data_IF_068449016285
#
_entry.id   IF_068449016285
#
_cell.length_a   1.000
_cell.length_b   1.000
_cell.length_c   1.000
_cell.angle_alpha   90.00
_cell.angle_beta   90.00
_cell.angle_gamma   90.00
#
_symmetry.space_group_name_H-M   'P 1'
#
loop_
_entity.id
_entity.type
_entity.pdbx_description
1 polymer ?
#
# COMPACT_ATOMS: atom_id res chain seq x y z
N UNK A 1 -17.19 -4.78 -13.55
CA UNK A 1 -17.11 -5.02 -11.80
C UNK A 1 -16.76 -3.40 -11.90
N UNK A 2 -16.82 -2.45 -11.22
CA UNK A 2 -16.70 -0.99 -11.24
C UNK A 2 -16.00 -0.77 -9.82
N UNK A 3 -14.28 -0.64 -10.05
CA UNK A 3 -13.87 0.59 -8.59
C UNK A 3 -14.70 1.69 -8.51
N UNK A 4 -14.95 2.23 -7.38
CA UNK A 4 -15.01 3.23 -6.86
C UNK A 4 -13.88 3.94 -5.73
N UNK A 5 -13.93 4.92 -5.66
CA UNK A 5 -12.78 5.70 -4.78
C UNK A 5 -13.62 6.68 -4.15
N UNK A 6 -13.85 6.97 -2.64
CA UNK A 6 -13.98 8.32 -1.73
C UNK A 6 -12.88 8.59 -1.19
N UNK A 7 -12.92 9.77 -1.51
CA UNK A 7 -11.64 10.50 -0.84
C UNK A 7 -12.01 10.87 0.34
N UNK A 8 -10.92 10.57 1.87
CA UNK A 8 -11.46 11.14 2.92
C UNK A 8 -10.42 11.90 3.56
N UNK A 9 -9.37 12.52 2.60
CA UNK A 9 -8.48 13.75 2.61
C UNK A 9 -8.08 14.40 1.44
N UNK A 10 -7.89 15.59 1.03
CA UNK A 10 -8.28 16.69 0.32
C UNK A 10 -7.06 16.01 -0.69
N UNK A 11 -7.34 16.22 -2.47
CA UNK A 11 -6.57 15.60 -3.25
C UNK A 11 -5.67 16.88 -4.03
N UNK A 12 -5.52 18.00 -3.53
CA UNK A 12 -4.73 19.28 -3.25
C UNK A 12 -3.83 18.72 -2.25
N UNK A 13 -2.18 18.24 -2.56
CA UNK A 13 -1.42 17.98 -1.05
C UNK A 13 -1.61 19.11 -0.34
N UNK A 14 -1.79 18.49 0.59
CA UNK A 14 -2.12 19.36 2.05
C UNK A 14 -0.41 19.62 2.34
N UNK A 15 -0.48 20.99 2.12
CA UNK A 15 1.25 20.92 1.96
C UNK A 15 1.70 21.00 3.38
N UNK A 16 0.95 20.99 4.34
CA UNK A 16 1.17 20.51 6.06
C UNK A 16 1.59 19.01 6.23
N UNK A 17 1.06 18.66 5.39
CA UNK A 17 0.51 16.66 6.25
C UNK A 17 1.23 15.78 5.03
N UNK A 18 1.34 16.30 3.97
CA UNK A 18 2.23 15.04 2.34
C UNK A 18 1.66 13.76 2.60
N UNK A 19 0.20 13.86 3.09
CA UNK A 19 -0.15 12.84 3.05
C UNK A 19 -1.20 12.74 2.42
N UNK A 20 -2.26 11.64 1.62
CA UNK A 20 -3.66 11.71 0.60
C UNK A 20 -4.10 10.22 1.48
N UNK A 21 -5.24 10.34 1.75
CA UNK A 21 -6.04 8.84 2.55
C UNK A 21 -7.22 8.64 1.12
N UNK A 22 -7.19 7.50 0.82
CA UNK A 22 -8.52 7.24 -0.46
C UNK A 22 -9.43 5.77 0.39
N UNK A 23 -10.13 5.33 0.35
CA UNK A 23 -10.82 4.57 0.47
C UNK A 23 -11.49 4.04 -1.16
N UNK A 24 -10.91 3.33 -1.26
CA UNK A 24 -11.41 2.19 -2.52
C UNK A 24 -12.57 1.34 -2.36
N UNK A 25 -13.01 0.91 -3.16
CA UNK A 25 -14.32 0.04 -2.79
C UNK A 25 -14.73 -0.41 -4.33
N UNK A 26 -14.88 -2.01 -4.80
CA UNK A 26 -15.02 -2.58 -5.88
C UNK A 26 -16.32 -3.15 -5.84
N UNK A 27 -17.06 -2.93 -6.57
CA UNK A 27 -18.70 -2.93 -6.43
C UNK A 27 -19.13 -3.91 -8.30
N UNK A 28 -19.72 -4.77 -7.61
CA UNK A 28 -20.71 -5.49 -8.67
C UNK A 28 -21.58 -4.69 -9.42
N UNK A 29 -21.19 -4.90 -10.75
CA UNK A 29 -21.78 -3.14 -11.49
C UNK A 29 -23.57 -3.39 -11.74
N UNK A 30 -23.94 -5.02 -11.65
CA UNK A 30 -25.22 -5.35 -11.77
C UNK A 30 -26.26 -4.84 -10.86
N UNK A 31 -25.31 -5.10 -9.49
CA UNK A 31 -26.49 -5.25 -8.46
C UNK A 31 -25.79 -4.22 -7.45
N UNK A 32 -25.22 -3.34 -7.27
CA UNK A 32 -24.46 -2.34 -6.78
C UNK A 32 -23.56 -2.71 -4.99
N UNK A 33 -23.49 -4.38 -5.34
CA UNK A 33 -22.95 -5.33 -3.78
C UNK A 33 -21.76 -5.01 -4.23
N UNK A 34 -21.57 -4.41 -2.86
CA UNK A 34 -19.91 -4.37 -2.27
C UNK A 34 -19.50 -5.71 -1.82
N UNK A 35 -18.15 -5.94 -2.99
CA UNK A 35 -17.30 -6.85 -3.06
C UNK A 35 -16.09 -7.04 -1.76
N UNK A 36 -15.67 -5.77 -2.24
CA UNK A 36 -14.13 -5.83 -1.52
C UNK A 36 -13.83 -4.41 -0.82
N UNK A 37 -12.99 -3.78 -0.45
CA UNK A 37 -12.74 -2.72 -0.04
C UNK A 37 -11.28 -2.60 0.52
N UNK A 38 -10.95 -1.35 0.35
CA UNK A 38 -9.25 -1.29 0.76
C UNK A 38 -9.38 0.31 1.31
N UNK A 39 -8.11 0.92 2.28
CA UNK A 39 -7.79 2.08 2.17
C UNK A 39 -6.42 2.13 1.79
N UNK A 40 -6.30 3.43 1.05
CA UNK A 40 -4.98 3.44 0.34
C UNK A 40 -4.42 4.85 0.74
N UNK A 41 -2.94 4.68 1.33
CA UNK A 41 -2.13 5.89 1.89
C UNK A 41 -1.10 6.27 0.79
N UNK A 42 -1.26 7.59 0.18
CA UNK A 42 -0.39 8.12 -0.60
C UNK A 42 0.57 9.11 0.23
N UNK A 43 1.64 9.05 0.20
CA UNK A 43 2.78 9.33 1.64
C UNK A 43 3.90 10.30 0.40
N UNK A 44 3.93 11.70 0.07
CA UNK A 44 4.91 12.00 -0.66
C UNK A 44 5.81 12.51 0.23
N UNK A 45 6.93 11.93 -0.41
CA UNK A 45 8.42 11.96 0.29
C UNK A 45 8.98 13.59 -0.35
N UNK A 46 8.72 13.35 -2.07
CA UNK A 46 9.25 14.94 -2.43
C UNK A 46 8.85 15.82 -1.54
N UNK A 47 7.72 16.12 -1.59
CA UNK A 47 6.95 17.29 -0.43
C UNK A 47 7.23 17.19 1.14
N UNK A 48 7.54 16.06 1.29
CA UNK A 48 7.52 15.92 2.66
C UNK A 48 9.15 16.18 3.26
N UNK A 49 9.86 15.59 2.58
CA UNK A 49 11.63 16.47 2.67
C UNK A 49 11.92 17.51 3.10
N UNK A 50 11.01 18.70 2.52
CA UNK A 50 10.74 20.02 3.09
C UNK A 50 10.04 20.25 4.18
N UNK A 51 9.42 19.61 4.68
CA UNK A 51 8.59 19.85 5.65
C UNK A 51 8.75 18.91 7.32
N UNK A 52 9.35 17.60 6.76
CA UNK A 52 9.65 17.20 8.34
C UNK A 52 10.63 15.66 7.77
N UNK A 53 10.92 14.92 8.77
CA UNK A 53 11.38 13.68 8.58
C UNK A 53 10.54 12.80 7.91
N UNK A 54 11.20 11.31 7.45
CA UNK A 54 10.62 10.47 6.74
C UNK A 54 9.56 9.41 7.83
N UNK A 55 10.45 9.26 9.44
CA UNK A 55 9.31 8.77 10.64
C UNK A 55 8.17 9.27 10.84
N UNK A 56 8.70 10.54 10.68
CA UNK A 56 7.20 11.65 11.60
C UNK A 56 6.07 11.41 10.33
N UNK A 57 6.63 11.36 8.87
CA UNK A 57 5.80 11.57 7.92
C UNK A 57 4.51 10.44 8.09
N UNK A 58 5.25 9.30 7.89
CA UNK A 58 4.98 8.00 8.32
C UNK A 58 4.00 7.50 9.39
N UNK A 59 4.13 8.39 10.45
CA UNK A 59 3.25 8.31 11.82
C UNK A 59 1.77 8.73 11.65
N UNK A 60 0.88 8.52 10.12
CA UNK A 60 -0.23 9.11 10.13
C UNK A 60 -1.12 7.87 11.11
N UNK A 61 -1.03 8.82 12.51
CA UNK A 61 -2.30 8.30 12.97
C UNK A 61 -1.88 6.93 13.76
N UNK A 62 -0.50 6.87 13.42
CA UNK A 62 -0.17 5.28 14.03
C UNK A 62 -0.33 4.03 12.60
N UNK A 63 -1.30 4.26 11.77
CA UNK A 63 -1.46 3.50 10.49
C UNK A 63 -0.20 3.14 9.65
N UNK A 64 0.35 4.11 8.70
CA UNK A 64 1.63 3.59 8.36
C UNK A 64 2.96 3.68 9.03
N UNK A 65 2.65 3.44 10.37
CA UNK A 65 4.32 3.51 10.76
C UNK A 65 5.04 2.36 10.76
N UNK A 66 4.20 1.33 10.39
CA UNK A 66 4.78 0.21 10.61
C UNK A 66 5.64 0.30 9.39
N UNK A 67 5.65 0.51 8.39
CA UNK A 67 6.69 0.83 7.19
C UNK A 67 7.76 1.94 7.18
N UNK A 68 7.83 2.65 8.55
CA UNK A 68 9.47 3.41 8.80
C UNK A 68 10.23 2.42 8.59
N UNK A 69 10.40 1.24 8.68
CA UNK A 69 11.59 -0.13 8.62
C UNK A 69 11.84 -0.05 7.75
N UNK A 70 11.33 0.53 6.60
CA UNK A 70 11.93 0.51 4.97
C UNK A 70 12.71 1.64 4.75
N UNK A 71 12.83 2.32 5.92
CA UNK A 71 13.39 3.91 5.01
C UNK A 71 14.35 4.42 5.96
N UNK A 72 15.25 5.18 6.12
CA UNK A 72 16.20 5.76 7.00
C UNK A 72 15.52 7.20 7.32
N UNK A 73 15.52 7.83 8.41
CA UNK A 73 15.06 9.46 8.49
C UNK A 73 15.26 10.61 7.34
N UNK A 74 16.29 10.07 6.26
CA UNK A 74 16.20 11.13 5.46
C UNK A 74 15.85 10.18 3.99
N UNK A 75 13.92 9.68 3.51
CA UNK A 75 13.55 8.82 3.03
C UNK A 75 14.63 8.07 1.77
N UNK A 76 15.40 7.55 2.67
CA UNK A 76 16.46 6.31 1.52
C UNK A 76 15.50 5.47 2.03
N UNK A 77 15.60 4.46 0.96
CA UNK A 77 15.61 3.36 1.57
C UNK A 77 16.52 2.41 2.17
N UNK A 78 16.62 2.10 3.68
CA UNK A 78 17.85 0.94 4.13
C UNK A 78 18.63 0.21 3.08
N UNK A 79 19.66 0.06 3.28
CA UNK A 79 20.71 -0.70 2.41
C UNK A 79 20.43 -1.93 1.68
N UNK A 80 19.90 -3.01 3.10
CA UNK A 80 19.44 -4.41 2.78
C UNK A 80 18.37 -4.61 2.09
N UNK A 81 17.59 -3.69 2.65
CA UNK A 81 16.09 -3.24 1.40
C UNK A 81 16.12 -2.40 0.21
N UNK A 82 16.92 -1.79 -0.03
CA UNK A 82 17.65 -1.69 -1.29
C UNK A 82 18.07 -2.37 -2.22
N UNK A 83 18.86 -3.12 -1.67
CA UNK A 83 19.69 -3.89 -2.31
C UNK A 83 18.90 -5.14 -2.39
N UNK A 84 17.99 -5.74 -1.89
CA UNK A 84 16.63 -6.49 -1.89
C UNK A 84 16.03 -6.51 -3.30
N UNK A 85 15.56 -4.97 -3.41
CA UNK A 85 14.62 -4.78 -4.03
C UNK A 85 15.18 -4.56 -5.47
N UNK A 86 16.69 -4.26 -5.88
CA UNK A 86 17.49 -3.78 -6.79
C UNK A 86 16.98 -2.36 -6.93
N UNK A 87 16.53 -1.46 -6.42
CA UNK A 87 15.83 0.19 -6.20
C UNK A 87 16.79 1.11 -5.46
N UNK A 88 18.08 1.28 -6.04
CA UNK A 88 18.92 2.57 -5.47
C UNK A 88 18.20 4.25 -5.93
N UNK A 89 17.60 4.11 -6.63
CA UNK A 89 16.69 5.70 -7.00
C UNK A 89 16.05 5.97 -5.77
N UNK A 90 15.60 7.56 -5.59
CA UNK A 90 14.92 7.89 -4.89
C UNK A 90 13.27 7.18 -5.55
N UNK A 91 13.16 7.21 -3.78
CA UNK A 91 11.23 6.90 -4.19
C UNK A 91 10.56 7.99 -3.83
N UNK A 92 9.86 8.68 -4.97
CA UNK A 92 9.09 9.90 -4.77
C UNK A 92 7.75 9.89 -3.84
N UNK A 93 7.18 8.43 -3.81
CA UNK A 93 6.10 8.41 -2.98
C UNK A 93 5.67 6.99 -2.34
N UNK A 94 5.52 6.56 -1.23
CA UNK A 94 4.86 5.56 -0.73
C UNK A 94 3.34 5.54 -0.99
N UNK A 95 2.80 4.48 -1.51
CA UNK A 95 1.91 3.79 -1.75
C UNK A 95 0.99 2.70 -0.86
N UNK A 96 0.51 3.19 0.29
CA UNK A 96 -0.05 1.93 1.08
C UNK A 96 -1.39 1.38 1.21
N UNK A 97 -1.30 0.08 0.42
CA UNK A 97 -2.46 -0.92 0.72
C UNK A 97 -2.98 -1.30 1.86
N UNK A 98 -3.92 -0.41 2.46
CA UNK A 98 -4.05 -0.97 3.95
C UNK A 98 -5.69 -1.13 3.91
N UNK A 99 -5.49 -2.12 4.63
CA UNK A 99 -7.17 -3.02 5.26
C UNK A 99 -7.84 -3.51 4.31
N UNK A 100 -6.95 -4.20 3.40
CA UNK A 100 -7.62 -4.99 1.88
C UNK A 100 -8.59 -6.21 2.24
N UNK A 101 -9.30 -5.98 2.25
CA UNK A 101 -10.70 -7.06 2.79
C UNK A 101 -12.00 -7.36 1.58
N UNK A 102 -12.08 -8.83 1.27
CA UNK A 102 -13.00 -9.18 0.55
C UNK A 102 -13.64 -10.14 0.61
N UNK A 103 -15.11 -9.71 0.57
CA UNK A 103 -16.42 -10.61 1.33
C UNK A 103 -16.05 -12.02 1.83
N UNK A 104 -16.40 -12.75 2.03
CA UNK A 104 -16.50 -14.34 2.60
C UNK A 104 -16.72 -14.81 1.46
N UNK A 105 -18.02 -14.80 1.14
CA UNK A 105 -18.51 -15.34 -0.58
C UNK A 105 -18.04 -14.73 -1.49
N UNK A 106 -16.44 -14.16 -1.86
CA UNK A 106 -16.06 -13.58 -2.98
C UNK A 106 -14.70 -13.68 -2.47
N UNK A 107 -13.85 -14.51 -1.67
CA UNK A 107 -12.81 -14.80 -1.68
C UNK A 107 -12.03 -16.10 -2.36
N UNK A 108 -11.29 -16.38 -3.05
CA UNK A 108 -10.58 -17.12 -4.47
C UNK A 108 -11.22 -16.02 -5.51
N UNK A 109 -12.11 -15.53 -5.46
CA UNK A 109 -12.55 -14.87 -7.14
C UNK A 109 -11.01 -13.86 -7.57
N UNK A 110 -9.73 -13.40 -7.07
CA UNK A 110 -8.85 -12.58 -7.34
C UNK A 110 -9.51 -10.97 -7.37
N UNK A 111 -10.37 -10.92 -6.38
CA UNK A 111 -10.68 -9.26 -6.31
C UNK A 111 -10.20 -8.23 -5.49
N UNK A 112 -9.00 -8.87 -4.63
CA UNK A 112 -8.10 -8.01 -3.99
C UNK A 112 -6.95 -7.79 -5.63
N UNK A 113 -6.61 -8.62 -6.39
CA UNK A 113 -5.46 -8.27 -7.38
C UNK A 113 -6.63 -7.15 -8.25
N UNK A 114 -7.71 -7.55 -8.34
CA UNK A 114 -8.39 -6.35 -9.57
C UNK A 114 -8.47 -4.66 -8.84
N UNK A 115 -8.32 -4.67 -7.31
CA UNK A 115 -8.46 -3.77 -6.31
C UNK A 115 -6.88 -3.07 -6.42
N UNK A 116 -6.15 -4.14 -6.53
CA UNK A 116 -4.27 -3.35 -6.52
C UNK A 116 -3.97 -3.17 -7.91
N UNK A 117 -4.67 -4.06 -9.07
CA UNK A 117 -3.96 -3.42 -10.52
C UNK A 117 -4.71 -1.87 -10.88
N UNK A 118 -6.04 -1.64 -9.99
CA UNK A 118 -6.82 -0.36 -10.51
C UNK A 118 -5.84 0.51 -9.42
N UNK A 119 -5.65 0.41 -8.57
CA UNK A 119 -4.80 1.45 -7.80
C UNK A 119 -3.65 1.57 -8.52
N UNK A 120 -2.52 1.00 -8.86
CA UNK A 120 -1.24 0.85 -9.39
C UNK A 120 -1.57 1.39 -10.67
N UNK A 121 -2.66 1.34 -11.59
CA UNK A 121 -2.97 2.15 -12.88
C UNK A 121 -3.32 3.64 -12.65
N UNK A 122 -3.88 3.69 -11.41
CA UNK A 122 -4.21 5.02 -11.28
C UNK A 122 -3.55 6.03 -10.36
N UNK A 123 -2.65 5.10 -9.38
CA UNK A 123 -2.03 6.33 -8.67
C UNK A 123 -0.96 6.60 -8.59
N UNK A 124 -0.31 4.87 -9.20
CA UNK A 124 1.34 4.47 -8.92
C UNK A 124 2.26 4.94 -10.16
N UNK A 125 3.23 5.59 -10.19
CA UNK A 125 4.11 5.41 -11.52
C UNK A 125 5.46 4.82 -11.04
N UNK A 126 6.33 5.13 -11.64
CA UNK A 126 7.67 4.27 -11.92
C UNK A 126 8.81 4.66 -10.69
N UNK A 127 8.38 5.84 -10.20
CA UNK A 127 9.28 6.63 -9.00
C UNK A 127 8.62 6.16 -7.52
N UNK A 128 7.35 5.46 -7.51
CA UNK A 128 6.49 5.13 -6.60
C UNK A 128 7.42 3.72 -5.71
N UNK A 129 7.10 3.88 -4.68
CA UNK A 129 7.42 2.13 -3.67
C UNK A 129 6.01 1.67 -3.45
N UNK A 130 5.18 0.71 -4.10
CA UNK A 130 4.31 0.43 -3.52
C UNK A 130 3.93 -0.67 -2.49
N UNK A 131 3.38 -0.62 -1.15
CA UNK A 131 3.92 -1.40 -0.03
C UNK A 131 2.18 -1.92 0.53
N UNK A 132 2.49 -3.19 0.97
CA UNK A 132 1.27 -3.68 1.46
C UNK A 132 1.47 -4.36 3.34
N UNK A 133 1.04 -4.62 4.14
CA UNK A 133 1.22 -5.76 5.27
C UNK A 133 0.63 -6.79 4.63
N UNK A 134 0.87 -7.98 4.60
CA UNK A 134 -0.04 -9.25 4.90
C UNK A 134 -0.61 -9.01 5.95
N UNK A 135 -1.73 -8.65 6.20
CA UNK A 135 -2.47 -8.00 7.44
C UNK A 135 -3.41 -9.28 7.15
N UNK A 136 -3.92 -10.19 8.36
CA UNK A 136 -4.22 -11.76 8.56
C UNK A 136 -6.08 -11.13 8.02
N UNK A 137 -6.28 -11.95 7.50
CA UNK A 137 -8.29 -12.39 7.38
C UNK A 137 -8.37 -12.26 9.30
N UNK A 138 -9.55 -12.59 9.52
CA UNK A 138 -10.30 -12.11 10.82
C UNK A 138 -9.70 -13.92 11.40
N UNK A 139 -8.76 -14.82 11.06
CA UNK A 139 -7.90 -15.74 11.84
C UNK A 139 -6.55 -15.45 11.50
N UNK A 140 -6.00 -14.65 12.81
CA UNK A 140 -4.66 -14.73 12.00
C UNK A 140 -3.73 -15.75 12.71
N UNK A 141 -3.51 -16.54 11.75
CA UNK A 141 -2.33 -17.46 12.12
C UNK A 141 -0.79 -17.38 11.02
N UNK A 142 0.20 -17.95 11.17
CA UNK A 142 1.67 -17.87 10.51
C UNK A 142 0.94 -18.68 9.23
N UNK A 143 0.20 -19.52 9.59
CA UNK A 143 -0.20 -20.05 7.51
C UNK A 143 -1.10 -19.49 7.17
N UNK A 144 -2.04 -18.30 7.92
CA UNK A 144 -3.03 -17.66 7.00
C UNK A 144 -2.14 -16.25 6.58
N UNK A 145 -1.34 -15.93 7.10
CA UNK A 145 -0.57 -14.74 6.80
C UNK A 145 0.70 -15.12 5.32
N UNK A 146 1.32 -16.40 5.84
CA UNK A 146 2.32 -16.95 4.65
C UNK A 146 1.43 -17.19 3.50
N UNK A 147 -0.03 -17.90 3.43
CA UNK A 147 -0.35 -18.10 2.38
C UNK A 147 -0.83 -16.86 1.57
N UNK A 148 -1.48 -15.88 1.74
CA UNK A 148 -1.71 -14.49 1.62
C UNK A 148 -0.04 -13.63 1.43
N UNK A 149 0.88 -13.70 1.80
CA UNK A 149 2.24 -13.36 1.69
C UNK A 149 2.54 -13.76 0.38
N UNK A 150 2.54 -15.34 0.36
CA UNK A 150 2.75 -15.92 -1.74
C UNK A 150 1.94 -15.53 -2.36
N UNK A 151 0.48 -15.87 -2.06
CA UNK A 151 -0.71 -14.55 -2.98
C UNK A 151 -0.21 -13.67 -3.48
N UNK A 152 0.32 -12.39 -2.38
CA UNK A 152 1.06 -11.51 -3.02
C UNK A 152 2.02 -11.50 -3.91
N UNK A 153 2.90 -12.19 -3.51
CA UNK A 153 3.94 -13.00 -4.34
C UNK A 153 3.64 -12.84 -5.54
N UNK A 154 2.43 -13.97 -6.15
CA UNK A 154 2.24 -14.21 -6.86
C UNK A 154 1.94 -13.32 -8.05
N UNK A 155 1.24 -12.19 -7.67
CA UNK A 155 1.23 -11.30 -8.24
C UNK A 155 2.44 -9.77 -8.52
N UNK A 156 3.72 -10.20 -8.13
CA UNK A 156 4.01 -9.11 -8.34
C UNK A 156 4.85 -8.59 -7.06
N UNK A 157 4.59 -8.36 -5.72
CA UNK A 157 5.23 -8.28 -4.30
C UNK A 157 6.55 -9.14 -4.28
N UNK A 158 7.14 -8.34 -3.74
CA UNK A 158 8.24 -8.96 -2.92
C UNK A 158 8.46 -8.85 -1.43
N UNK A 159 8.57 -9.76 -0.40
CA UNK A 159 9.42 -9.66 0.97
C UNK A 159 10.14 -8.49 1.31
N UNK A 160 9.88 -7.25 1.87
CA UNK A 160 10.90 -6.54 2.79
C UNK A 160 12.15 -7.67 3.34
N UNK A 161 11.42 -8.49 4.29
CA UNK A 161 12.32 -8.96 5.21
C UNK A 161 11.98 -8.40 6.35
N UNK A 162 10.92 -7.59 6.78
CA UNK A 162 10.79 -7.21 8.23
C UNK A 162 9.20 -6.76 8.25
N UNK A 163 8.71 -7.57 9.22
CA UNK A 163 7.21 -6.94 9.48
C UNK A 163 6.59 -7.45 8.84
N UNK A 164 6.29 -8.55 8.29
CA UNK A 164 5.39 -9.04 6.90
C UNK A 164 5.47 -8.08 6.04
N UNK A 165 5.98 -7.19 5.94
CA UNK A 165 5.75 -6.16 4.72
C UNK A 165 5.97 -6.41 3.36
N UNK A 166 5.06 -6.51 2.16
CA UNK A 166 5.49 -6.86 1.11
C UNK A 166 6.27 -5.18 0.56
N UNK A 167 6.83 -5.38 -0.60
CA UNK A 167 6.56 -4.48 -1.50
C UNK A 167 6.82 -4.61 -3.08
N UNK A 168 6.02 -3.50 -3.87
CA UNK A 168 6.54 -3.45 -5.51
C UNK A 168 6.86 -2.56 -5.91
N UNK A 169 8.35 -2.11 -5.98
CA UNK A 169 8.91 -1.06 -6.83
C UNK A 169 8.49 -1.39 -8.26
N UNK A 170 7.97 -0.41 -8.81
CA UNK A 170 7.41 -0.20 -10.21
C UNK A 170 8.80 -0.37 -11.03
N UNK A 171 8.88 -0.30 -11.70
CA UNK A 171 9.85 -0.23 -13.11
C UNK A 171 9.42 0.08 -14.82
#
# INVERSE_FOLDING_TARGET
MQVHYSLSTFTAIDVETCVSRMKAKLQDSETDKELATCEVYLVDFWTGQQVTDCHDLLDVDGVTYEFVVLFEANFELISDIAEKLDHYYPINRLVVIHDLKVQPEHRGKKLSNTLISDIERRFVCDTDLLALKAFPLENNTPETTESLAQYYESIGFKRAGVNDILTKPQF
#
